data_IF_404465336871
#
_entry.id   IF_404465336871
#
_cell.length_a   1.000
_cell.length_b   1.000
_cell.length_c   1.000
_cell.angle_alpha   90.00
_cell.angle_beta   90.00
_cell.angle_gamma   90.00
#
_symmetry.space_group_name_H-M   'P 1'
#
loop_
_entity.id
_entity.type
_entity.pdbx_description
1 polymer ?
#
# COMPACT_ATOMS: atom_id res chain seq x y z
N UNK A 1 -8.85 2.52 -4.25
CA UNK A 1 -7.78 3.71 -3.46
C UNK A 1 -6.84 4.54 -4.33
N UNK A 2 -7.15 5.77 -3.82
CA UNK A 2 -6.11 6.96 -5.03
C UNK A 2 -4.77 7.71 -3.78
N UNK A 3 -4.14 7.76 -4.46
CA UNK A 3 -3.02 8.83 -3.66
C UNK A 3 -3.56 9.67 -2.62
N UNK A 4 -3.02 10.12 -1.45
CA UNK A 4 -3.78 11.09 -0.99
C UNK A 4 -5.25 10.77 -0.12
N UNK A 5 -5.43 9.64 -0.43
CA UNK A 5 -6.70 8.85 0.42
C UNK A 5 -6.46 8.48 1.60
N UNK A 6 -7.11 8.08 2.27
CA UNK A 6 -6.41 7.20 3.83
C UNK A 6 -6.41 6.05 3.84
N UNK A 7 -5.46 5.49 4.23
CA UNK A 7 -5.52 3.98 4.55
C UNK A 7 -6.26 3.22 5.57
N UNK A 8 -7.20 2.44 5.50
CA UNK A 8 -8.55 2.03 6.37
C UNK A 8 -8.01 0.32 7.16
N UNK A 9 -7.20 -0.05 6.42
CA UNK A 9 -6.62 -1.65 6.42
C UNK A 9 -5.08 -1.71 6.08
N UNK A 10 -4.41 -2.39 7.23
CA UNK A 10 -2.85 -2.66 6.99
C UNK A 10 -2.84 -3.81 5.66
N UNK A 11 -1.91 -3.68 4.74
CA UNK A 11 -2.45 -4.52 4.09
C UNK A 11 -0.77 -4.35 2.73
N UNK A 12 -0.95 -5.05 2.06
CA UNK A 12 0.09 -5.26 0.85
C UNK A 12 -0.43 -4.36 -0.39
N UNK A 13 -0.15 -3.20 -0.86
CA UNK A 13 -1.51 -2.43 -1.63
C UNK A 13 0.10 -2.42 -2.97
N UNK A 14 -0.69 -2.51 -3.71
CA UNK A 14 -0.15 -2.32 -5.60
C UNK A 14 -0.54 -0.82 -6.31
N UNK A 15 0.18 -0.76 -7.17
CA UNK A 15 -0.36 0.66 -7.65
C UNK A 15 -0.81 0.30 -8.84
N UNK A 16 -1.23 0.90 -9.92
CA UNK A 16 -1.58 0.56 -11.37
C UNK A 16 -0.64 0.91 -11.95
N UNK A 17 -0.35 2.50 -12.12
CA UNK A 17 0.73 2.40 -12.83
C UNK A 17 2.54 2.07 -12.98
N UNK A 18 2.67 1.60 -12.36
CA UNK A 18 4.29 1.37 -12.11
C UNK A 18 4.08 -0.60 -11.82
N UNK A 19 3.10 -0.65 -11.10
CA UNK A 19 3.00 -2.31 -10.36
C UNK A 19 4.09 -2.48 -9.32
N UNK A 20 4.16 -1.49 -8.28
CA UNK A 20 4.74 -0.91 -6.95
C UNK A 20 4.02 -1.76 -5.99
N UNK A 21 4.93 -2.15 -5.12
CA UNK A 21 3.94 -3.04 -3.86
C UNK A 21 4.66 -2.24 -2.62
N UNK A 22 3.81 -1.74 -2.39
CA UNK A 22 3.86 -1.14 -1.16
C UNK A 22 3.11 -1.54 0.62
N UNK A 23 3.74 -1.96 1.44
CA UNK A 23 3.33 -1.98 2.78
C UNK A 23 2.31 -0.46 3.57
N UNK A 24 1.21 -0.64 3.66
CA UNK A 24 0.83 0.38 4.19
C UNK A 24 -0.32 0.39 5.50
N UNK A 25 -0.34 1.00 6.99
CA UNK A 25 -0.95 0.67 7.87
C UNK A 25 -2.45 1.62 7.99
N UNK A 26 -3.23 0.68 8.60
CA UNK A 26 -4.37 1.89 9.40
C UNK A 26 -3.66 2.98 9.70
N UNK A 27 -4.68 4.26 9.43
CA UNK A 27 -4.20 5.64 9.50
C UNK A 27 -3.00 6.27 8.76
N UNK A 28 -2.57 5.57 7.76
CA UNK A 28 -1.47 5.76 6.71
C UNK A 28 -2.38 6.46 5.72
N UNK A 29 -1.76 7.80 4.96
CA UNK A 29 -2.21 8.10 3.69
C UNK A 29 -1.04 7.32 2.61
N UNK A 30 -2.21 7.10 1.37
CA UNK A 30 -1.03 6.43 0.36
C UNK A 30 -0.33 7.68 -0.14
N UNK A 31 0.67 6.88 -1.00
CA UNK A 31 1.48 7.92 -1.33
C UNK A 31 1.49 8.17 -2.68
N UNK A 32 2.64 8.98 -3.48
CA UNK A 32 2.23 8.79 -4.61
C UNK A 32 3.34 7.73 -5.51
N UNK A 33 3.41 7.00 -6.49
CA UNK A 33 3.80 5.93 -6.83
C UNK A 33 5.24 6.79 -6.52
N UNK A 34 6.30 5.51 -6.31
CA UNK A 34 7.43 6.05 -6.44
C UNK A 34 8.84 5.72 -7.22
N UNK A 35 8.37 5.44 -8.07
CA UNK A 35 9.22 5.52 -9.69
C UNK A 35 8.57 6.39 -10.23
N UNK A 36 7.27 7.13 -10.48
CA UNK A 36 6.85 7.87 -11.44
C UNK A 36 6.43 9.38 -10.94
N UNK A 37 6.35 8.64 -9.58
CA UNK A 37 5.72 10.15 -8.94
C UNK A 37 4.75 10.78 -9.09
N UNK A 38 3.81 10.05 -10.17
CA UNK A 38 2.50 10.95 -9.99
C UNK A 38 1.70 9.93 -9.50
N UNK A 39 0.25 11.02 -9.55
CA UNK A 39 -0.83 10.90 -8.43
C UNK A 39 -1.24 8.75 -9.00
N UNK A 40 -1.34 7.87 -8.59
CA UNK A 40 -1.98 6.67 -9.20
C UNK A 40 -3.00 6.18 -8.21
N UNK A 41 -3.27 5.05 -8.51
CA UNK A 41 -4.26 3.93 -7.70
C UNK A 41 -3.20 3.19 -7.08
N UNK A 42 -3.92 2.48 -5.97
CA UNK A 42 -3.59 1.41 -5.02
C UNK A 42 -4.64 0.66 -4.59
N UNK A 43 -4.20 -0.53 -4.98
CA UNK A 43 -5.14 -2.17 -4.90
C UNK A 43 -4.33 -2.53 -3.83
N UNK A 44 -5.72 -3.18 -2.64
CA UNK A 44 -5.08 -4.31 -1.86
C UNK A 44 -4.51 -5.51 -2.80
N UNK A 45 -3.65 -5.85 -2.56
CA UNK A 45 -3.28 -7.13 -2.98
C UNK A 45 -3.12 -8.34 -2.06
N UNK A 46 -2.78 -8.30 -0.76
CA UNK A 46 -3.12 -9.14 0.64
C UNK A 46 -3.00 -8.48 1.90
N UNK A 47 -4.65 -8.72 2.47
CA UNK A 47 -4.52 -8.11 3.51
C UNK A 47 -3.38 -8.87 4.64
N UNK A 48 -3.36 -8.16 5.69
CA UNK A 48 -2.35 -8.44 6.77
C UNK A 48 -2.72 -8.08 7.80
N UNK A 49 -3.08 -8.85 8.72
CA UNK A 49 -4.04 -9.04 10.28
C UNK A 49 -3.49 -9.33 11.38
N UNK A 50 -1.99 -9.24 11.30
CA UNK A 50 -0.87 -9.73 12.63
C UNK A 50 -0.09 -8.84 12.40
N UNK A 51 0.54 -8.93 13.43
CA UNK A 51 2.29 -8.56 13.16
C UNK A 51 3.17 -9.35 12.62
N UNK A 52 2.80 -10.44 13.12
CA UNK A 52 3.30 -11.66 12.26
C UNK A 52 3.50 -12.18 10.96
N UNK A 53 2.42 -11.67 10.53
CA UNK A 53 2.12 -11.66 8.88
C UNK A 53 3.12 -10.21 8.76
N UNK A 54 3.11 -9.03 9.05
CA UNK A 54 3.52 -8.03 8.34
C UNK A 54 5.09 -8.22 8.35
N UNK A 55 5.78 -8.95 9.67
CA UNK A 55 7.25 -8.88 9.22
C UNK A 55 7.30 -9.98 8.78
N UNK A 56 6.48 -11.31 7.76
CA UNK A 56 7.08 -11.84 7.15
C UNK A 56 6.86 -11.16 5.17
N UNK A 57 5.54 -10.43 5.54
CA UNK A 57 5.38 -9.22 4.26
C UNK A 57 6.80 -8.84 3.86
N UNK A 58 7.58 -8.47 5.16
CA UNK A 58 8.45 -7.33 4.91
C UNK A 58 10.10 -7.91 4.63
N UNK A 59 10.00 -9.04 5.17
CA UNK A 59 11.40 -9.53 5.50
C UNK A 59 11.74 -10.43 4.01
#
# INVERSE_FOLDING_TARGET
MKTSEDVHELGLYVNDCCGEELIFDDGDTFWRCPRCQHLCRWELESKITSDAEFERAVA
#
